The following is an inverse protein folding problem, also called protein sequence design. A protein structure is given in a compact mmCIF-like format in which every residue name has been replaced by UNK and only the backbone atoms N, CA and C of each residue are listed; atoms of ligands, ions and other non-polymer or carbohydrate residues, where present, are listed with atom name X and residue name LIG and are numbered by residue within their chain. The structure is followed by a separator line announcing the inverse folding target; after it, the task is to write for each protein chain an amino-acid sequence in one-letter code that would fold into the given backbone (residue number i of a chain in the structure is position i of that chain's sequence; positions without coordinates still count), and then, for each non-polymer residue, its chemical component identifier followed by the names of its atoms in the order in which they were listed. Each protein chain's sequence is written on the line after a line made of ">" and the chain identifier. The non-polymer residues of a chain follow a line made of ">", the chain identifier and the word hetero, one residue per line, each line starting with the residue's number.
data_IF_191066979934
#
_entry.id   IF_191066979934
#
_cell.length_a   1.000
_cell.length_b   1.000
_cell.length_c   1.000
_cell.angle_alpha   90.00
_cell.angle_beta   90.00
_cell.angle_gamma   90.00
#
_symmetry.space_group_name_H-M   'P 1'
#
loop_
_entity.id
_entity.type
_entity.pdbx_description
1 polymer ?
#
# COMPACT_ATOMS: atom_id res chain seq x y z
N UNK A 1 60.90 -35.59 47.10
CA UNK A 1 59.89 -34.99 46.63
C UNK A 1 58.75 -35.32 46.47
N UNK A 2 57.60 -34.50 47.48
CA UNK A 2 56.39 -34.49 47.39
C UNK A 2 55.01 -34.78 46.24
N UNK A 3 55.47 -35.81 45.29
CA UNK A 3 54.02 -36.50 44.46
C UNK A 3 53.08 -35.85 44.81
N UNK A 4 52.30 -36.45 46.02
CA UNK A 4 51.37 -36.02 46.45
C UNK A 4 50.43 -34.57 46.47
N UNK A 5 51.74 -33.40 46.30
CA UNK A 5 51.85 -31.76 46.72
C UNK A 5 51.70 -31.65 45.36
N UNK A 6 52.29 -32.30 44.45
CA UNK A 6 52.11 -31.87 42.76
C UNK A 6 50.77 -32.26 42.08
N UNK A 7 50.38 -33.57 42.52
CA UNK A 7 49.08 -33.69 41.81
C UNK A 7 48.18 -32.79 42.32
N UNK A 8 47.97 -32.37 43.69
CA UNK A 8 46.87 -31.69 44.05
C UNK A 8 46.83 -30.00 43.29
N UNK A 9 48.13 -29.44 43.31
CA UNK A 9 48.59 -28.58 42.31
C UNK A 9 47.92 -28.84 41.05
N UNK A 10 48.41 -29.75 40.30
CA UNK A 10 48.11 -30.06 39.16
C UNK A 10 46.37 -30.27 39.13
N UNK A 11 45.55 -30.81 39.91
CA UNK A 11 44.39 -30.95 39.59
C UNK A 11 43.58 -29.42 39.75
N UNK A 12 44.00 -28.60 41.03
CA UNK A 12 43.96 -27.02 40.89
C UNK A 12 44.10 -26.61 40.11
N UNK A 13 45.21 -26.05 39.02
CA UNK A 13 45.49 -25.59 38.28
C UNK A 13 44.29 -26.23 36.92
N UNK A 14 43.80 -27.13 37.21
CA UNK A 14 43.11 -28.13 35.57
C UNK A 14 41.98 -27.25 36.19
N UNK A 15 41.35 -27.56 37.43
CA UNK A 15 40.19 -26.82 37.65
C UNK A 15 39.60 -25.38 37.04
N UNK A 16 40.59 -24.72 37.83
CA UNK A 16 40.52 -23.39 37.45
C UNK A 16 40.54 -22.76 35.85
N UNK A 17 41.85 -23.54 35.10
CA UNK A 17 41.46 -23.74 33.35
C UNK A 17 40.19 -23.94 33.49
N UNK A 18 39.09 -24.99 33.67
CA UNK A 18 38.08 -25.76 32.49
C UNK A 18 37.23 -24.70 33.79
N UNK A 19 37.42 -24.11 34.65
CA UNK A 19 36.18 -23.34 35.18
C UNK A 19 36.21 -22.15 34.53
N UNK A 20 37.31 -21.40 34.25
CA UNK A 20 37.75 -20.24 33.37
C UNK A 20 37.14 -20.07 32.27
N UNK A 21 37.22 -21.66 31.01
CA UNK A 21 37.29 -21.58 29.58
C UNK A 21 35.57 -22.15 29.22
N UNK A 22 34.84 -22.46 30.37
CA UNK A 22 33.91 -23.03 30.66
C UNK A 22 32.81 -21.58 30.88
N UNK A 23 33.50 -20.58 31.61
CA UNK A 23 32.48 -19.38 31.56
C UNK A 23 32.51 -18.41 30.29
N UNK A 24 33.84 -18.57 29.76
CA UNK A 24 34.06 -18.00 28.65
C UNK A 24 33.53 -18.38 27.58
N UNK A 25 33.48 -19.84 27.79
CA UNK A 25 32.19 -20.62 26.35
C UNK A 25 31.12 -19.85 26.53
N UNK A 26 30.24 -20.06 28.05
CA UNK A 26 28.86 -20.12 28.34
C UNK A 26 29.10 -18.62 27.68
N UNK A 27 29.55 -17.27 28.05
CA UNK A 27 29.18 -16.33 28.09
C UNK A 27 29.38 -15.77 26.30
N UNK A 28 30.67 -16.73 25.34
CA UNK A 28 30.11 -17.11 23.74
C UNK A 28 29.10 -16.84 23.52
N UNK A 29 28.77 -18.17 23.81
CA UNK A 29 27.04 -18.66 23.62
C UNK A 29 26.38 -17.84 23.96
N UNK A 30 25.59 -17.42 25.18
CA UNK A 30 24.81 -16.58 25.60
C UNK A 30 24.90 -15.11 24.74
N UNK A 31 26.15 -14.45 23.79
CA UNK A 31 26.60 -13.60 23.24
C UNK A 31 25.89 -13.75 21.88
N UNK A 32 26.03 -15.12 21.38
CA UNK A 32 25.76 -15.61 20.41
C UNK A 32 23.67 -15.79 20.03
N UNK A 33 23.66 -16.21 20.75
CA UNK A 33 22.07 -16.34 21.02
C UNK A 33 21.50 -14.69 21.11
N UNK A 34 21.88 -13.92 22.06
CA UNK A 34 21.67 -12.17 22.37
C UNK A 34 21.28 -11.87 21.00
N UNK A 35 22.30 -11.71 20.25
CA UNK A 35 23.03 -11.22 19.14
C UNK A 35 21.98 -11.94 17.88
N UNK A 36 22.08 -12.90 17.79
CA UNK A 36 20.76 -14.13 16.78
C UNK A 36 19.62 -13.04 16.90
N UNK A 37 18.92 -13.32 19.09
CA UNK A 37 17.59 -12.54 18.80
C UNK A 37 17.45 -11.01 18.19
N UNK A 38 18.32 -10.13 18.54
CA UNK A 38 18.83 -9.20 18.28
C UNK A 38 18.50 -8.85 16.53
N UNK A 39 19.56 -9.20 15.89
CA UNK A 39 19.64 -9.38 14.43
C UNK A 39 18.47 -9.89 13.75
N UNK A 40 17.63 -10.65 14.32
CA UNK A 40 16.21 -11.12 13.57
C UNK A 40 14.96 -10.56 13.93
N UNK A 41 15.08 -9.72 15.18
CA UNK A 41 14.34 -8.58 15.49
C UNK A 41 14.48 -7.31 14.53
N UNK A 42 15.32 -6.85 14.39
CA UNK A 42 15.74 -6.04 13.44
C UNK A 42 15.42 -6.07 12.25
N UNK A 43 15.51 -7.18 11.42
CA UNK A 43 14.95 -8.03 9.81
C UNK A 43 13.81 -8.19 9.84
N UNK A 44 13.04 -8.90 10.71
CA UNK A 44 11.69 -8.94 10.34
C UNK A 44 11.00 -9.10 11.79
N UNK A 45 9.91 -8.95 11.74
CA UNK A 45 8.34 -9.24 12.35
C UNK A 45 7.76 -10.12 13.11
N UNK A 46 7.98 -11.45 12.19
CA UNK A 46 7.89 -12.69 12.21
C UNK A 46 8.23 -13.43 14.04
N UNK A 47 7.64 -13.79 14.40
CA UNK A 47 7.80 -14.00 15.95
C UNK A 47 8.27 -15.77 15.67
N UNK A 48 7.82 -16.41 14.87
CA UNK A 48 8.05 -17.62 14.73
C UNK A 48 9.08 -18.18 14.08
N UNK A 49 9.51 -17.17 13.41
CA UNK A 49 11.03 -17.10 12.94
C UNK A 49 12.16 -16.64 13.68
N UNK A 50 11.84 -15.88 14.61
CA UNK A 50 12.28 -15.56 15.54
C UNK A 50 12.71 -16.55 16.41
N UNK A 51 11.46 -17.36 16.88
CA UNK A 51 12.19 -18.65 18.17
C UNK A 51 12.40 -19.63 17.28
N UNK A 52 12.51 -19.73 16.39
CA UNK A 52 12.97 -20.89 15.45
C UNK A 52 14.38 -20.82 15.54
N UNK A 53 14.85 -19.81 14.57
CA UNK A 53 16.42 -18.90 15.04
C UNK A 53 16.95 -19.32 15.99
N UNK A 54 16.38 -18.87 17.54
CA UNK A 54 17.22 -18.78 18.80
C UNK A 54 17.27 -20.09 19.16
N UNK A 55 16.42 -21.03 19.26
CA UNK A 55 16.06 -22.51 19.15
C UNK A 55 17.46 -23.42 18.49
N UNK A 56 17.20 -22.87 17.64
CA UNK A 56 18.35 -23.79 16.68
C UNK A 56 19.81 -23.54 16.61
N UNK A 57 20.16 -22.04 17.23
CA UNK A 57 21.71 -21.69 17.38
C UNK A 57 21.87 -22.12 18.71
N UNK A 58 20.84 -22.34 19.95
CA UNK A 58 20.76 -22.66 20.89
C UNK A 58 21.25 -23.93 21.14
N UNK A 59 20.43 -24.48 20.34
CA UNK A 59 20.64 -26.25 20.83
C UNK A 59 22.13 -26.66 19.72
N UNK A 60 22.27 -25.98 18.54
CA UNK A 60 22.97 -26.50 17.87
C UNK A 60 23.90 -25.20 17.52
N UNK A 61 24.99 -24.84 18.30
CA UNK A 61 25.76 -23.12 18.12
C UNK A 61 26.10 -23.48 16.91
N UNK A 62 27.18 -23.63 16.30
CA UNK A 62 27.70 -24.00 15.14
C UNK A 62 26.84 -23.81 13.62
N UNK A 63 26.24 -25.39 13.86
CA UNK A 63 25.43 -25.71 12.60
C UNK A 63 24.23 -24.65 12.37
N UNK A 64 23.44 -24.85 13.72
CA UNK A 64 22.76 -23.57 13.67
C UNK A 64 22.78 -22.26 13.45
N UNK A 65 23.95 -21.66 13.45
CA UNK A 65 24.34 -20.49 13.63
C UNK A 65 24.80 -20.26 11.97
N UNK A 66 25.02 -21.55 11.27
CA UNK A 66 25.56 -21.40 10.08
C UNK A 66 24.40 -21.73 9.00
N UNK A 67 23.45 -22.32 9.37
CA UNK A 67 21.89 -22.59 9.27
C UNK A 67 21.40 -21.18 9.18
N UNK A 68 21.66 -20.61 10.17
CA UNK A 68 20.68 -19.44 10.73
C UNK A 68 21.42 -17.96 9.53
N UNK A 69 22.26 -18.49 9.10
CA UNK A 69 23.33 -16.79 8.42
C UNK A 69 22.62 -17.14 6.99
N UNK A 70 22.22 -18.50 6.83
CA UNK A 70 21.24 -19.19 5.49
C UNK A 70 20.43 -18.61 5.05
N UNK A 71 19.48 -18.65 6.31
CA UNK A 71 18.40 -18.72 6.22
C UNK A 71 17.66 -17.32 6.24
N UNK A 72 18.98 -16.39 6.46
CA UNK A 72 18.36 -15.07 6.85
C UNK A 72 17.90 -14.40 5.66
N UNK A 73 16.29 -13.16 5.68
CA UNK A 73 15.80 -12.79 5.33
C UNK A 73 16.84 -11.27 4.72
N UNK A 74 16.94 -11.49 3.15
CA UNK A 74 17.95 -10.43 3.06
C UNK A 74 16.95 -9.10 2.50
N UNK A 75 15.93 -8.44 2.95
CA UNK A 75 15.17 -7.25 2.67
C UNK A 75 15.01 -6.96 4.67
N UNK A 76 15.66 -5.94 5.10
CA UNK A 76 14.94 -5.39 5.97
C UNK A 76 13.86 -4.56 6.42
N UNK A 77 13.09 -4.04 7.61
CA UNK A 77 11.95 -3.67 7.78
C UNK A 77 11.76 -2.30 7.57
N UNK A 78 12.89 -1.63 7.54
CA UNK A 78 13.86 -0.18 7.29
C UNK A 78 13.13 -0.33 5.62
N UNK A 79 14.01 -1.32 4.84
CA UNK A 79 14.41 -0.77 3.31
C UNK A 79 12.65 -1.25 3.16
N UNK A 80 11.74 -2.26 3.35
CA UNK A 80 10.48 -2.91 3.14
C UNK A 80 9.64 -1.26 3.19
N UNK A 81 9.51 -0.54 4.32
CA UNK A 81 8.93 0.55 4.36
C UNK A 81 9.07 2.02 4.01
N UNK A 82 10.75 2.48 3.38
CA UNK A 82 11.37 3.22 2.39
C UNK A 82 10.76 2.83 1.25
N UNK A 83 10.68 1.12 0.29
CA UNK A 83 9.87 1.51 -1.31
C UNK A 83 8.76 1.84 -0.88
N UNK A 84 8.19 1.61 0.06
CA UNK A 84 6.18 1.84 0.45
C UNK A 84 6.28 3.04 0.40
N UNK A 85 6.98 4.02 1.16
CA UNK A 85 6.77 5.10 1.06
C UNK A 85 7.40 5.96 -0.52
N UNK A 86 8.51 5.51 -1.42
CA UNK A 86 8.70 5.56 -2.41
C UNK A 86 7.62 5.82 -3.09
N UNK A 87 6.78 4.56 -3.15
CA UNK A 87 5.95 4.14 -3.94
C UNK A 87 4.20 4.60 -4.33
N UNK A 88 4.38 5.58 -2.56
CA UNK A 88 3.40 6.42 -2.29
C UNK A 88 3.69 7.90 -3.00
N UNK A 89 4.65 7.96 -2.69
CA UNK A 89 5.65 9.36 -3.29
C UNK A 89 5.13 9.42 -4.72
N UNK A 90 5.37 8.74 -5.32
CA UNK A 90 5.33 8.45 -6.80
C UNK A 90 4.27 8.53 -7.07
N UNK A 91 3.25 7.67 -6.26
CA UNK A 91 2.08 7.73 -6.78
C UNK A 91 0.99 9.20 -6.98
N UNK A 92 1.17 9.65 -6.03
CA UNK A 92 0.92 11.13 -5.76
C UNK A 92 1.67 11.84 -6.59
N UNK A 93 3.03 11.76 -7.19
CA UNK A 93 3.13 12.57 -8.13
C UNK A 93 2.35 12.32 -9.57
N UNK A 94 1.64 11.48 -9.34
CA UNK A 94 0.64 10.81 -11.01
C UNK A 94 -0.47 11.63 -10.80
N UNK A 95 -0.85 11.28 -9.65
CA UNK A 95 -2.64 11.97 -9.65
C UNK A 95 -3.14 13.68 -9.19
N UNK A 96 -1.89 14.32 -9.10
CA UNK A 96 -1.64 15.67 -9.63
C UNK A 96 -1.32 16.24 -10.90
N UNK A 97 -1.60 15.39 -11.88
CA UNK A 97 -1.22 16.18 -13.18
C UNK A 97 -2.25 16.01 -14.03
N UNK A 98 -2.88 17.42 -14.22
CA UNK A 98 -3.80 17.87 -14.97
C UNK A 98 -3.64 17.44 -16.33
N UNK A 99 -4.54 16.93 -17.47
CA UNK A 99 -4.24 16.88 -18.32
C UNK A 99 -4.99 17.40 -19.36
N UNK A 100 -4.52 18.25 -20.82
CA UNK A 100 -5.53 18.75 -21.58
C UNK A 100 -5.98 18.00 -22.11
N UNK A 101 -7.54 17.92 -22.47
CA UNK A 101 -8.69 17.20 -23.06
C UNK A 101 -8.32 17.05 -24.62
N UNK A 102 -7.53 18.07 -25.01
CA UNK A 102 -7.29 18.10 -26.90
C UNK A 102 -6.47 17.62 -27.25
N UNK A 103 -5.05 18.01 -26.82
CA UNK A 103 -3.35 17.25 -26.66
C UNK A 103 -3.07 16.28 -25.83
N UNK A 104 -3.76 16.18 -24.52
CA UNK A 104 -3.28 15.10 -23.48
C UNK A 104 -2.02 15.41 -23.06
N UNK A 105 -1.37 16.65 -23.25
CA UNK A 105 -0.08 16.93 -22.83
C UNK A 105 -0.35 17.46 -21.24
N UNK A 106 0.56 17.48 -19.87
CA UNK A 106 0.43 17.68 -18.48
C UNK A 106 0.44 19.63 -18.73
N UNK A 107 -0.77 19.76 -17.80
CA UNK A 107 -0.87 21.28 -17.37
C UNK A 107 -1.13 21.78 -16.86
N UNK A 108 -0.66 23.14 -15.82
CA UNK A 108 -0.17 23.61 -14.57
C UNK A 108 -1.81 24.04 -14.11
N UNK A 109 -2.14 23.87 -12.88
CA UNK A 109 -3.21 24.60 -12.08
C UNK A 109 -3.47 25.42 -12.04
N UNK A 110 -2.90 26.66 -13.00
CA UNK A 110 -2.86 28.04 -12.56
C UNK A 110 -3.09 28.72 -14.53
N UNK A 111 -2.87 27.86 -15.10
CA UNK A 111 -3.18 27.84 -16.75
C UNK A 111 -4.34 28.34 -16.94
N UNK A 112 -4.75 29.20 -17.86
CA UNK A 112 -6.47 29.43 -18.59
C UNK A 112 -6.39 28.85 -19.72
N UNK A 113 -5.20 28.77 -20.21
CA UNK A 113 -5.38 28.49 -21.66
C UNK A 113 -3.66 27.50 -21.65
N UNK A 114 -4.25 25.98 -22.74
CA UNK A 114 -2.72 25.22 -22.51
C UNK A 114 -1.90 25.93 -23.70
N UNK A 115 -0.74 25.65 -22.88
CA UNK A 115 0.38 26.58 -24.10
C UNK A 115 1.31 25.26 -25.22
N UNK A 116 0.65 24.39 -25.27
CA UNK A 116 0.73 23.58 -26.55
C UNK A 116 -0.31 23.69 -27.84
N UNK A 117 -1.41 23.98 -27.25
CA UNK A 117 -2.93 23.85 -28.30
C UNK A 117 -3.56 24.63 -28.14
N UNK A 118 -3.51 26.05 -27.23
CA UNK A 118 -4.30 27.08 -27.02
C UNK A 118 -5.41 26.59 -26.57
N UNK A 119 -5.78 25.56 -26.70
CA UNK A 119 -7.37 25.08 -25.64
C UNK A 119 -7.93 25.66 -24.32
N UNK A 120 -8.93 26.14 -24.24
CA UNK A 120 -9.33 26.73 -23.09
C UNK A 120 -9.05 25.56 -22.06
N UNK A 121 -8.70 25.34 -20.81
CA UNK A 121 -8.85 24.67 -19.84
C UNK A 121 -9.52 24.71 -18.88
N UNK A 122 -9.52 26.15 -18.34
CA UNK A 122 -10.55 26.43 -17.19
C UNK A 122 -11.21 27.30 -18.07
N UNK A 123 -12.38 27.59 -16.51
CA UNK A 123 -13.50 28.52 -17.21
C UNK A 123 -13.70 29.12 -16.03
N UNK A 124 -13.97 30.56 -16.17
CA UNK A 124 -14.30 31.53 -14.89
C UNK A 124 -15.76 31.34 -14.42
N UNK A 125 -15.55 31.84 -13.43
CA UNK A 125 -17.18 31.14 -12.36
C UNK A 125 -17.82 32.83 -13.01
N UNK A 126 -18.80 32.71 -13.07
CA UNK A 126 -19.66 34.25 -13.86
C UNK A 126 -20.02 35.10 -12.07
N UNK A 127 -20.12 34.34 -10.98
CA UNK A 127 -20.71 34.93 -9.67
C UNK A 127 -19.41 35.13 -9.44
N UNK A 128 -18.00 35.18 -9.08
CA UNK A 128 -17.10 35.31 -8.04
C UNK A 128 -15.60 35.82 -9.29
N UNK A 129 -16.15 35.35 -10.54
CA UNK A 129 -14.63 35.53 -11.24
C UNK A 129 -13.58 34.62 -11.28
N UNK A 130 -13.35 33.44 -10.02
CA UNK A 130 -12.59 33.00 -9.83
C UNK A 130 -12.50 31.67 -11.01
N UNK A 131 -11.08 30.56 -11.19
CA UNK A 131 -10.63 30.13 -12.43
C UNK A 131 -11.01 28.72 -12.11
N UNK A 132 -11.85 28.21 -12.70
CA UNK A 132 -12.51 26.60 -12.59
C UNK A 132 -12.19 25.94 -13.45
N UNK A 133 -11.89 24.52 -13.45
CA UNK A 133 -11.88 23.58 -14.31
C UNK A 133 -13.17 23.45 -14.96
N UNK A 134 -12.83 22.64 -16.10
CA UNK A 134 -13.75 22.50 -17.02
C UNK A 134 -15.20 21.50 -16.60
N UNK A 135 -14.46 20.58 -16.19
CA UNK A 135 -15.44 19.48 -15.28
C UNK A 135 -16.12 19.46 -14.28
N UNK A 136 -16.35 20.39 -13.47
CA UNK A 136 -16.67 21.15 -12.61
C UNK A 136 -17.95 21.82 -12.60
N UNK A 137 -19.03 21.22 -11.55
CA UNK A 137 -20.63 21.53 -11.90
C UNK A 137 -20.94 22.58 -10.62
N UNK A 138 -19.90 22.77 -9.87
CA UNK A 138 -20.47 23.57 -8.64
C UNK A 138 -19.07 24.31 -8.58
N UNK A 139 -19.21 25.70 -8.34
CA UNK A 139 -18.14 26.67 -8.07
C UNK A 139 -17.07 25.77 -6.30
N UNK A 140 -16.29 25.55 -5.90
CA UNK A 140 -15.13 25.45 -4.95
C UNK A 140 -15.53 26.62 -3.87
N UNK A 141 -15.86 27.72 -4.43
CA UNK A 141 -15.09 28.95 -3.50
C UNK A 141 -16.13 29.70 -3.21
N UNK A 142 -17.29 29.73 -4.18
CA UNK A 142 -18.79 30.21 -3.89
C UNK A 142 -19.87 30.07 -3.54
N UNK A 143 -20.14 28.46 -4.39
CA UNK A 143 -20.76 26.79 -4.10
C UNK A 143 -21.83 27.24 -5.07
N UNK A 144 -22.04 28.66 -5.60
CA UNK A 144 -23.18 28.55 -7.01
C UNK A 144 -22.56 27.76 -7.87
N UNK A 145 -23.67 26.96 -9.18
CA UNK A 145 -23.25 26.71 -10.21
C UNK A 145 -21.99 27.03 -11.13
N UNK A 146 -21.16 26.02 -11.72
CA UNK A 146 -20.37 26.54 -12.44
C UNK A 146 -20.48 27.33 -14.25
N UNK A 147 -22.05 26.43 -14.42
CA UNK A 147 -22.47 26.98 -16.17
C UNK A 147 -23.83 27.37 -15.66
N UNK A 148 -23.99 28.93 -15.60
CA UNK A 148 -25.58 29.21 -16.10
C UNK A 148 -25.11 30.10 -17.39
N UNK A 149 -25.13 29.74 -18.53
CA UNK A 149 -25.85 30.26 -19.75
C UNK A 149 -26.84 30.22 -19.33
N UNK A 150 -27.55 31.96 -19.35
CA UNK A 150 -28.85 31.89 -19.26
C UNK A 150 -29.90 31.07 -20.34
N UNK A 151 -30.40 30.05 -20.95
CA UNK A 151 -31.45 29.76 -21.13
C UNK A 151 -32.59 30.47 -20.47
N UNK A 152 -32.71 31.76 -20.88
CA UNK A 152 -34.36 31.75 -20.61
C UNK A 152 -35.08 31.10 -21.92
N UNK A 153 -35.59 29.81 -21.20
CA UNK A 153 -36.68 29.55 -22.06
C UNK A 153 -38.05 30.18 -21.82
N UNK A 154 -38.57 30.74 -22.53
CA UNK A 154 -39.71 31.64 -22.99
C UNK A 154 -40.22 30.37 -23.13
N UNK A 155 -41.58 30.06 -22.21
CA UNK A 155 -42.65 28.91 -23.43
C UNK A 155 -43.40 29.80 -23.10
N UNK A 156 -44.02 30.17 -24.54
CA UNK A 156 -45.10 31.04 -24.88
C UNK A 156 -45.52 29.52 -25.95
N UNK A 157 -46.03 28.62 -25.13
CA UNK A 157 -46.71 27.65 -26.19
C UNK A 157 -48.04 27.58 -25.55
N UNK A 158 -49.00 27.25 -26.33
CA UNK A 158 -50.18 27.68 -25.53
C UNK A 158 -51.14 25.98 -24.87
N UNK A 159 -51.64 25.37 -23.97
CA UNK A 159 -51.95 24.46 -23.23
C UNK A 159 -52.30 23.27 -24.21
N UNK A 160 -52.16 22.16 -24.27
CA UNK A 160 -52.51 20.84 -25.23
C UNK A 160 -53.87 20.61 -24.64
N UNK A 161 -54.71 20.25 -25.20
CA UNK A 161 -56.33 20.03 -25.46
C UNK A 161 -56.01 18.54 -24.50
N UNK A 162 -57.37 18.04 -24.04
CA UNK A 162 -57.03 16.48 -23.20
C UNK A 162 -57.48 15.53 -24.54
N UNK A 163 -56.14 14.81 -23.54
CA UNK A 163 -56.45 13.05 -24.29
C UNK A 163 -57.38 12.77 -24.10
N UNK A 164 -57.91 11.63 -25.25
CA UNK A 164 -58.69 10.54 -25.59
C UNK A 164 -58.80 9.76 -24.50
N UNK A 165 -59.80 9.14 -23.85
CA UNK A 165 -59.61 7.89 -23.15
C UNK A 165 -59.65 6.49 -23.42
N UNK A 166 -58.49 5.95 -24.00
CA UNK A 166 -58.16 4.56 -24.49
C UNK A 166 -58.29 3.73 -23.39
N UNK A 167 -59.94 3.10 -23.74
CA UNK A 167 -60.32 1.71 -22.90
C UNK A 167 -59.25 0.24 -23.24
N UNK A 168 -58.73 -0.44 -22.00
CA UNK A 168 -58.06 -1.64 -22.99
C UNK A 168 -59.06 -2.82 -23.37
N UNK A 169 -58.22 -3.32 -24.59
CA UNK A 169 -59.32 -4.79 -24.95
C UNK A 169 -58.38 -5.59 -23.87
N UNK A 170 -59.61 -6.49 -23.64
CA UNK A 170 -59.22 -8.17 -22.99
C UNK A 170 -58.75 -9.20 -24.09
N UNK A 171 -58.27 -10.12 -23.42
CA UNK A 171 -57.60 -11.42 -24.38
C UNK A 171 -56.74 -11.54 -25.61
N UNK A 172 -56.48 -12.35 -26.49
CA UNK A 172 -56.39 -13.79 -26.10
C UNK A 172 -54.92 -14.19 -26.67
N UNK A 173 -54.54 -15.35 -25.76
CA UNK A 173 -53.49 -16.24 -26.83
C UNK A 173 -52.18 -16.74 -26.33
N UNK A 174 -52.17 -17.69 -24.88
CA UNK A 174 -51.24 -18.66 -24.67
C UNK A 174 -50.56 -18.99 -25.91
N UNK A 175 -49.65 -18.88 -26.66
CA UNK A 175 -48.68 -19.94 -27.53
C UNK A 175 -47.75 -20.89 -27.15
N UNK A 176 -47.74 -22.36 -27.29
CA UNK A 176 -47.09 -23.24 -26.42
C UNK A 176 -45.56 -23.33 -26.39
N UNK A 177 -45.06 -23.34 -25.37
CA UNK A 177 -43.29 -23.65 -25.29
C UNK A 177 -42.96 -24.86 -26.62
N UNK A 178 -41.78 -24.75 -26.70
CA UNK A 178 -41.27 -25.62 -27.94
C UNK A 178 -40.15 -25.08 -27.46
N UNK A 179 -38.67 -25.98 -26.49
CA UNK A 179 -37.55 -26.56 -27.01
C UNK A 179 -36.27 -25.33 -27.17
N UNK A 180 -35.61 -25.28 -26.31
CA UNK A 180 -33.71 -25.13 -26.40
C UNK A 180 -33.06 -25.47 -25.11
N UNK A 181 -32.28 -25.55 -25.42
CA UNK A 181 -30.91 -26.37 -24.27
C UNK A 181 -30.43 -25.85 -23.16
N UNK A 182 -30.21 -26.74 -22.18
CA UNK A 182 -28.82 -26.36 -21.07
C UNK A 182 -27.70 -25.88 -21.74
N UNK A 183 -26.94 -24.86 -20.83
CA UNK A 183 -25.81 -24.24 -20.82
C UNK A 183 -25.03 -25.21 -20.25
N UNK A 184 -23.76 -25.36 -20.55
CA UNK A 184 -22.79 -25.89 -19.81
C UNK A 184 -21.95 -25.03 -19.82
#
# INVERSE_FOLDING_TARGET
>A
MDISGISNAIGTVLQVLVATCGAFLLAFWLAIVIWTWRDIRSRSRDIFAAILAIVLVAVFPVIGLLLYILLRPKETLAEAYDRALEEEALLRSMEEQLVCPNCQRAVDKHWRFCAYCHTPIKKDCAHCGELLELGWSMCPYCGNDANVPAVQVQSSAPPPAPAPRITAPTTVAELPVADLPPSD
#
